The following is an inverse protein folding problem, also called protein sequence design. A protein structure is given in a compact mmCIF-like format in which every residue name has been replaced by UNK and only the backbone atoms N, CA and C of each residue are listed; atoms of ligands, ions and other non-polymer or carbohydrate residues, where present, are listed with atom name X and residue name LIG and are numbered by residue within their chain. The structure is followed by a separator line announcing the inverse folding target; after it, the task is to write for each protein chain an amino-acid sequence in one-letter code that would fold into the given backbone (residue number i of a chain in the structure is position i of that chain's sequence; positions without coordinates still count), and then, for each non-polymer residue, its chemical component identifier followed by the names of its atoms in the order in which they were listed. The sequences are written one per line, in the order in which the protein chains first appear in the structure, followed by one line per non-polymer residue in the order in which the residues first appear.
data_IF_723984467391
#
_entry.id   IF_723984467391
#
_cell.length_a   1.000
_cell.length_b   1.000
_cell.length_c   1.000
_cell.angle_alpha   90.00
_cell.angle_beta   90.00
_cell.angle_gamma   90.00
#
_symmetry.space_group_name_H-M   'P 1'
#
loop_
_entity.id
_entity.type
_entity.pdbx_description
1 polymer ?
#
# COMPACT_ATOMS: atom_id res chain seq x y z
N UNK A 1 -0.37 -14.33 -28.89
CA UNK A 1 -1.19 -13.10 -29.84
C UNK A 1 -2.70 -13.12 -29.17
N UNK A 2 -3.84 -13.92 -29.02
CA UNK A 2 -5.28 -13.29 -28.61
C UNK A 2 -4.96 -13.14 -26.25
N UNK A 3 -3.74 -13.60 -25.97
CA UNK A 3 -3.96 -13.74 -24.42
C UNK A 3 -3.15 -12.21 -23.95
N UNK A 4 -1.88 -12.24 -24.78
CA UNK A 4 -1.38 -10.85 -24.21
C UNK A 4 -1.80 -9.97 -24.43
N UNK A 5 -2.74 -9.55 -25.30
CA UNK A 5 -3.84 -8.52 -25.29
C UNK A 5 -4.45 -7.89 -24.43
N UNK A 6 -5.06 -9.29 -23.94
CA UNK A 6 -6.17 -9.35 -22.55
C UNK A 6 -5.41 -8.89 -20.96
N UNK A 7 -4.36 -9.86 -20.90
CA UNK A 7 -2.67 -8.92 -19.84
C UNK A 7 -2.85 -7.90 -20.31
N UNK A 8 -2.61 -7.02 -21.22
CA UNK A 8 -2.43 -5.55 -21.34
C UNK A 8 -3.60 -4.42 -20.97
N UNK A 9 -5.19 -5.18 -21.23
CA UNK A 9 -6.33 -4.49 -20.94
C UNK A 9 -6.49 -4.48 -19.61
N UNK A 10 -6.31 -5.54 -18.91
CA UNK A 10 -7.21 -5.82 -17.53
C UNK A 10 -5.79 -4.65 -17.01
N UNK A 11 -4.44 -4.60 -16.86
CA UNK A 11 -3.52 -3.92 -16.56
C UNK A 11 -3.85 -2.23 -16.72
N UNK A 12 -4.21 -1.92 -17.70
CA UNK A 12 -4.73 -0.73 -17.98
C UNK A 12 -5.51 -0.71 -16.91
N UNK A 13 -6.46 -1.30 -17.40
CA UNK A 13 -8.17 -0.82 -16.20
C UNK A 13 -7.39 -1.10 -14.91
N UNK A 14 -6.52 -1.86 -13.96
CA UNK A 14 -6.26 -1.60 -12.71
C UNK A 14 -5.53 -0.50 -12.66
N UNK A 15 -4.71 -0.13 -13.35
CA UNK A 15 -3.81 1.31 -13.68
C UNK A 15 -5.02 2.42 -13.30
N UNK A 16 -6.02 2.34 -14.34
CA UNK A 16 -6.87 3.60 -13.81
C UNK A 16 -7.94 3.57 -12.95
N UNK A 17 -8.02 2.27 -12.55
CA UNK A 17 -8.91 2.28 -11.03
C UNK A 17 -7.83 2.63 -9.80
N UNK A 18 -6.27 2.54 -9.67
CA UNK A 18 -5.51 2.81 -8.64
C UNK A 18 -5.76 4.23 -8.82
N UNK A 19 -5.59 5.55 -9.94
CA UNK A 19 -5.38 6.30 -9.81
C UNK A 19 -6.61 7.21 -9.60
N UNK A 20 -7.51 6.54 -9.09
CA UNK A 20 -9.65 6.91 -8.57
C UNK A 20 -8.64 6.86 -7.13
N UNK A 21 -8.43 5.75 -6.98
CA UNK A 21 -8.43 5.93 -4.97
C UNK A 21 -6.93 7.07 -4.77
N UNK A 22 -7.57 8.27 -4.03
CA UNK A 22 -6.77 9.03 -3.40
C UNK A 22 -6.23 8.31 -1.76
N UNK A 23 -5.10 8.20 -1.92
CA UNK A 23 -4.31 7.61 -0.35
C UNK A 23 -4.05 8.85 -0.13
N UNK A 24 -4.37 8.97 1.49
CA UNK A 24 -3.25 9.76 2.38
C UNK A 24 -1.95 9.27 2.93
N UNK A 25 -1.57 10.43 3.01
CA UNK A 25 0.29 10.11 3.58
C UNK A 25 0.12 8.73 4.26
N UNK A 26 -0.34 8.86 5.73
CA UNK A 26 -0.42 7.80 6.72
C UNK A 26 -0.74 6.23 6.05
N UNK A 27 -1.96 6.27 5.02
CA UNK A 27 -2.28 5.11 3.88
C UNK A 27 -1.19 4.51 3.29
N UNK A 28 -0.16 5.68 2.75
CA UNK A 28 0.88 4.99 1.80
C UNK A 28 2.11 4.64 3.29
N UNK A 29 2.21 5.28 4.25
CA UNK A 29 3.20 4.43 5.01
C UNK A 29 2.96 2.96 4.99
N UNK A 30 1.66 3.22 5.71
CA UNK A 30 1.25 1.68 5.89
C UNK A 30 1.34 0.96 4.94
N UNK A 31 1.22 1.00 3.95
CA UNK A 31 0.94 0.16 3.10
C UNK A 31 2.86 0.10 2.32
N UNK A 32 3.59 0.67 2.47
CA UNK A 32 4.84 0.66 2.43
C UNK A 32 5.69 -0.08 3.40
N UNK A 33 5.08 0.03 4.76
CA UNK A 33 5.81 -0.78 6.03
C UNK A 33 5.10 -2.40 5.92
N UNK A 34 4.24 -2.82 5.30
CA UNK A 34 3.68 -4.29 4.85
C UNK A 34 4.19 -5.01 3.55
N UNK A 35 4.84 -3.61 2.86
CA UNK A 35 5.72 -4.25 1.76
C UNK A 35 5.10 -5.21 1.16
N UNK A 36 5.94 -6.69 0.88
CA UNK A 36 5.41 -8.31 0.20
C UNK A 36 5.48 -8.93 1.34
N UNK A 37 5.50 -8.32 2.08
CA UNK A 37 5.21 -9.26 4.16
C UNK A 37 4.07 -9.81 4.11
N UNK A 38 4.15 -11.29 4.58
CA UNK A 38 2.68 -11.49 5.49
C UNK A 38 2.84 -11.52 7.15
N UNK A 39 2.87 -10.38 7.66
CA UNK A 39 2.40 -9.85 8.77
C UNK A 39 1.46 -11.00 9.72
N UNK A 40 2.03 -11.69 10.68
CA UNK A 40 1.52 -12.43 11.45
C UNK A 40 0.21 -11.90 12.28
N UNK A 41 0.24 -10.97 12.43
CA UNK A 41 -0.82 -10.29 13.62
C UNK A 41 -1.00 -8.75 13.41
N UNK A 42 -1.84 -8.24 12.74
CA UNK A 42 -2.29 -6.89 12.81
C UNK A 42 -2.27 -6.11 13.98
N UNK A 43 -2.77 -7.03 15.10
CA UNK A 43 -1.71 -5.78 16.03
C UNK A 43 0.24 -5.58 16.53
N UNK A 44 0.24 -6.79 16.02
CA UNK A 44 1.62 -6.72 16.37
C UNK A 44 2.19 -5.16 15.64
N UNK A 45 1.78 -5.19 13.95
CA UNK A 45 2.39 -4.11 13.11
C UNK A 45 1.56 -2.58 13.74
N UNK A 46 0.19 -2.81 14.35
CA UNK A 46 -0.28 -1.44 15.08
C UNK A 46 0.85 -1.28 16.06
N UNK A 47 1.60 -1.76 16.90
CA UNK A 47 2.25 -1.48 17.80
C UNK A 47 3.30 -0.97 17.13
N UNK A 48 4.02 -1.52 16.75
CA UNK A 48 5.30 -1.49 15.92
C UNK A 48 4.88 0.13 15.00
N UNK A 49 3.83 0.51 14.32
CA UNK A 49 3.89 2.08 13.50
C UNK A 49 3.58 2.69 14.52
N UNK A 50 3.04 2.71 15.61
CA UNK A 50 2.57 3.80 16.55
C UNK A 50 4.48 4.00 17.45
N UNK A 51 5.20 2.98 17.82
CA UNK A 51 6.70 3.07 17.93
C UNK A 51 7.67 4.22 17.01
N UNK A 52 7.29 3.41 15.58
CA UNK A 52 8.24 3.59 15.24
C UNK A 52 7.91 5.66 14.43
N UNK A 53 6.60 5.44 14.16
CA UNK A 53 6.42 6.56 13.39
C UNK A 53 5.09 7.33 14.28
N UNK A 54 5.16 7.14 15.57
CA UNK A 54 4.38 8.38 16.66
C UNK A 54 2.58 8.09 16.30
N UNK A 55 1.96 7.48 15.15
CA UNK A 55 0.74 7.19 14.62
C UNK A 55 -0.09 6.71 16.23
N UNK A 56 -1.87 7.06 16.93
CA UNK A 56 -2.19 6.70 17.52
C UNK A 56 -2.39 5.28 17.14
N UNK A 57 -2.63 4.41 17.72
CA UNK A 57 -3.02 3.08 17.79
C UNK A 57 -4.43 2.62 17.19
N UNK A 58 -5.22 3.85 17.72
CA UNK A 58 -6.42 3.58 17.15
C UNK A 58 -6.56 4.58 15.67
N UNK A 59 -5.76 5.39 15.19
CA UNK A 59 -5.32 5.94 13.74
C UNK A 59 -5.29 4.97 13.09
N UNK A 60 -3.75 3.89 13.44
CA UNK A 60 -3.25 3.07 12.60
C UNK A 60 -4.61 1.74 12.18
N UNK A 61 -4.94 1.05 13.41
CA UNK A 61 -6.42 0.62 13.36
C UNK A 61 -7.58 1.02 11.85
N UNK A 62 -7.89 2.59 12.46
CA UNK A 62 -8.77 2.53 11.42
C UNK A 62 -8.09 3.17 9.68
N UNK A 63 -6.83 3.10 9.71
CA UNK A 63 -6.42 3.11 8.90
C UNK A 63 -6.56 1.84 7.77
N UNK A 64 -6.51 1.12 8.64
CA UNK A 64 -5.89 -1.06 8.14
C UNK A 64 -7.32 -1.20 7.92
N UNK A 65 -8.40 -0.78 8.73
CA UNK A 65 -9.66 -1.10 8.58
C UNK A 65 -10.41 -0.67 6.97
N UNK A 66 -10.06 0.77 7.04
CA UNK A 66 -10.33 1.72 5.70
C UNK A 66 -9.81 1.07 4.73
N UNK A 67 -7.95 0.43 4.32
CA UNK A 67 -7.58 0.37 3.06
C UNK A 67 -8.12 -1.54 3.16
N UNK A 68 -8.74 -2.29 4.21
CA UNK A 68 -9.44 -3.86 3.97
C UNK A 68 -10.54 -2.95 3.17
N UNK A 69 -11.40 -2.43 3.63
CA UNK A 69 -12.62 -2.05 2.40
C UNK A 69 -12.62 -1.40 1.57
N UNK A 70 -11.11 -1.22 1.03
CA UNK A 70 -10.98 -0.19 -0.28
C UNK A 70 -10.20 -1.83 -1.03
N UNK A 71 -10.15 -3.09 -0.51
CA UNK A 71 -9.52 -4.07 -1.32
C UNK A 71 -8.26 -4.36 -1.47
N UNK A 72 -7.39 -3.56 -0.61
CA UNK A 72 -5.99 -2.94 -0.60
C UNK A 72 -5.00 -3.91 0.32
N UNK A 73 -5.63 -4.31 1.34
CA UNK A 73 -5.41 -5.01 2.65
C UNK A 73 -6.30 -6.20 2.70
N UNK A 74 -5.28 -7.31 3.23
CA UNK A 74 -6.09 -8.75 3.93
C UNK A 74 -5.65 -9.02 4.54
N UNK A 75 -6.75 -8.80 6.27
CA UNK A 75 -6.13 -9.56 7.55
C UNK A 75 -8.02 -9.67 8.09
N UNK A 76 -7.63 -10.53 8.79
CA UNK A 76 -8.47 -11.44 9.98
C UNK A 76 -8.84 -10.12 11.15
N UNK A 77 -10.29 -9.86 11.48
CA UNK A 77 -10.97 -9.29 12.30
C UNK A 77 -10.65 -9.82 13.34
N UNK A 78 -11.31 -9.49 14.98
CA UNK A 78 -11.28 -10.35 16.03
C UNK A 78 -12.86 -11.11 15.84
N UNK A 79 -12.78 -12.11 15.66
CA UNK A 79 -14.29 -13.00 15.78
C UNK A 79 -13.80 -13.84 14.21
N UNK A 80 -12.89 -13.33 13.50
CA UNK A 80 -12.89 -14.17 12.08
C UNK A 80 -11.71 -15.04 11.72
N UNK A 81 -11.41 -16.40 11.09
CA UNK A 81 -10.29 -17.08 11.22
C UNK A 81 -9.09 -16.37 10.81
N UNK A 82 -7.95 -16.84 11.68
CA UNK A 82 -6.84 -15.93 11.54
C UNK A 82 -5.83 -16.13 10.04
N UNK A 83 -6.08 -15.05 9.52
CA UNK A 83 -5.23 -14.30 8.48
C UNK A 83 -3.91 -13.38 8.90
N UNK A 84 -3.13 -13.64 8.32
CA UNK A 84 -2.10 -12.42 8.34
C UNK A 84 -2.04 -11.60 7.69
N UNK A 85 -1.78 -9.87 7.96
CA UNK A 85 -1.99 -8.78 7.77
C UNK A 85 -0.91 -8.99 6.32
N UNK A 86 -1.60 -8.85 4.86
CA UNK A 86 -0.63 -8.54 3.79
C UNK A 86 -0.99 -7.29 2.91
N UNK A 87 -0.77 -7.24 1.58
CA UNK A 87 -1.18 -6.62 0.63
C UNK A 87 -1.96 -7.48 -0.03
N UNK A 88 -3.22 -7.11 -0.93
CA UNK A 88 -3.52 -7.59 -1.66
C UNK A 88 -2.93 -7.40 -2.94
N UNK A 89 -3.28 -7.98 -4.24
CA UNK A 89 -2.77 -8.06 -5.57
C UNK A 89 -3.31 -6.29 -6.23
N UNK A 90 -4.23 -5.75 -5.51
CA UNK A 90 -4.71 -4.24 -5.47
C UNK A 90 -3.41 -2.93 -4.85
N UNK A 91 -3.46 -3.98 -3.65
CA UNK A 91 -2.20 -3.19 -2.95
C UNK A 91 -1.08 -3.30 -3.01
N UNK A 92 -0.28 -4.42 -3.58
CA UNK A 92 0.94 -4.76 -4.48
C UNK A 92 1.03 -3.40 -5.63
N UNK A 93 -0.12 -3.48 -6.39
CA UNK A 93 -0.12 -2.14 -7.29
C UNK A 93 0.18 -0.61 -6.97
N UNK A 94 -0.71 -0.58 -5.77
CA UNK A 94 -0.05 0.80 -4.82
C UNK A 94 0.93 1.31 -4.54
N UNK A 95 1.53 0.18 -3.59
CA UNK A 95 3.03 -0.16 -3.34
C UNK A 95 3.68 0.43 -4.48
N UNK A 96 3.88 0.03 -5.60
CA UNK A 96 4.54 0.30 -6.37
C UNK A 96 4.41 1.26 -7.37
N UNK A 97 3.50 2.21 -7.72
CA UNK A 97 3.14 3.44 -7.91
C UNK A 97 3.45 4.37 -6.54
N UNK A 98 3.70 4.24 -5.55
CA UNK A 98 3.98 4.89 -4.50
C UNK A 98 5.56 5.11 -4.45
N UNK A 99 6.27 3.90 -4.93
CA UNK A 99 7.61 3.36 -4.81
C UNK A 99 7.99 4.46 -5.99
N UNK A 100 7.57 4.50 -7.31
CA UNK A 100 8.02 4.90 -8.47
C UNK A 100 7.91 6.60 -8.24
N UNK A 101 6.43 6.78 -7.52
CA UNK A 101 6.68 7.95 -7.31
C UNK A 101 7.45 9.04 -6.39
N UNK A 102 8.04 8.39 -5.72
CA UNK A 102 8.97 8.67 -4.97
C UNK A 102 10.35 8.46 -5.03
N UNK A 103 10.34 7.44 -6.34
CA UNK A 103 11.66 7.48 -6.88
C UNK A 103 11.41 8.76 -8.05
N UNK A 104 10.76 9.08 -8.88
CA UNK A 104 10.99 9.86 -9.95
C UNK A 104 10.78 11.38 -9.36
N UNK A 105 10.10 11.45 -8.19
CA UNK A 105 10.46 12.59 -7.18
C UNK A 105 12.10 12.84 -6.65
N UNK A 106 12.75 11.84 -6.22
CA UNK A 106 14.35 11.80 -5.68
C UNK A 106 14.98 12.03 -6.82
N UNK A 107 14.58 11.50 -7.94
CA UNK A 107 15.58 11.65 -9.12
C UNK A 107 15.72 12.96 -9.89
N UNK A 108 14.39 13.38 -9.64
CA UNK A 108 14.02 15.14 -10.81
C UNK A 108 14.65 16.04 -9.26
N UNK A 109 14.72 15.41 -7.72
CA UNK A 109 15.13 16.56 -6.69
C UNK A 109 16.78 16.20 -7.33
N UNK A 110 17.29 15.41 -7.28
CA UNK A 110 18.81 15.42 -7.77
C UNK A 110 19.65 15.73 -8.74
N UNK A 111 18.42 15.81 -10.33
CA UNK A 111 18.61 16.73 -11.25
C UNK A 111 18.52 18.10 -11.17
N UNK A 112 17.87 19.09 -10.11
CA UNK A 112 18.02 19.82 -9.67
C UNK A 112 18.67 20.36 -8.93
N UNK A 113 19.72 19.66 -7.63
CA UNK A 113 21.05 19.95 -7.11
C UNK A 113 22.07 19.75 -7.45
N UNK A 114 22.12 18.68 -8.95
CA UNK A 114 23.57 18.75 -9.57
C UNK A 114 23.56 19.68 -10.72
N UNK A 115 22.63 20.60 -11.03
CA UNK A 115 22.87 21.46 -11.69
C UNK A 115 23.39 22.98 -11.31
N UNK A 116 24.31 23.31 -10.48
CA UNK A 116 24.58 24.57 -10.62
C UNK A 116 26.04 24.48 -9.80
#
# INVERSE_FOLDING_TARGET
MRAEKYIEYKQDAVFKAVERIKLSEKESIIIMEIGYDQIKSASAFVEYIFEEYGFSRSTVWYNLKKLKKKGILSFSERGEGQKPLELTRTGISFMRNIAYTNASKAAYGIAISSGY
#
